data_IF_335915002155
#
_entry.id   IF_335915002155
#
_cell.length_a   1.000
_cell.length_b   1.000
_cell.length_c   1.000
_cell.angle_alpha   90.00
_cell.angle_beta   90.00
_cell.angle_gamma   90.00
#
_symmetry.space_group_name_H-M   'P 1'
#
loop_
_entity.id
_entity.type
_entity.pdbx_description
1 polymer ?
#
# COMPACT_ATOMS: atom_id res chain seq x y z
N UNK A 1 -17.82 1.65 5.86
CA UNK A 1 -17.07 2.33 4.80
C UNK A 1 -16.07 1.68 4.31
N UNK A 2 -16.26 1.16 2.94
CA UNK A 2 -14.72 0.52 2.08
C UNK A 2 -14.25 1.36 1.81
N UNK A 3 -12.74 1.25 1.78
CA UNK A 3 -11.30 2.32 1.73
C UNK A 3 -11.36 1.64 0.34
N UNK A 4 -11.08 2.88 -0.60
CA UNK A 4 -10.45 2.57 -1.78
C UNK A 4 -9.00 2.46 -1.62
N UNK A 5 -8.24 1.98 -2.52
CA UNK A 5 -6.86 1.37 -2.34
C UNK A 5 -6.23 2.86 -2.62
N UNK A 6 -6.75 4.05 -3.15
CA UNK A 6 -5.78 5.13 -3.33
C UNK A 6 -5.76 6.03 -1.64
N UNK A 7 -7.12 5.72 -1.11
CA UNK A 7 -6.77 6.35 0.45
C UNK A 7 -5.95 5.68 1.18
N UNK A 8 -6.03 4.04 1.27
CA UNK A 8 -4.86 3.46 1.97
C UNK A 8 -3.45 3.67 1.69
N UNK A 9 -3.12 4.28 0.34
CA UNK A 9 -1.67 4.75 -0.10
C UNK A 9 -1.74 5.71 0.47
N UNK A 10 -2.01 6.77 0.37
CA UNK A 10 -2.13 8.26 0.96
C UNK A 10 -2.25 8.53 2.17
N UNK A 11 -3.08 7.42 3.17
CA UNK A 11 -2.69 7.29 4.52
C UNK A 11 -0.87 6.31 4.46
N UNK A 12 -0.54 5.70 3.98
CA UNK A 12 0.90 5.15 4.57
C UNK A 12 1.77 6.04 4.34
N UNK A 13 1.38 7.02 3.04
CA UNK A 13 2.48 7.81 2.63
C UNK A 13 2.81 9.05 3.64
N UNK A 14 1.26 9.36 4.35
CA UNK A 14 1.14 10.62 5.51
C UNK A 14 1.84 9.55 6.88
N UNK A 15 1.88 8.65 6.74
CA UNK A 15 2.40 7.92 8.05
C UNK A 15 3.73 7.50 7.73
N UNK A 16 4.30 7.36 6.61
CA UNK A 16 6.01 7.19 6.24
C UNK A 16 6.31 8.66 6.66
N UNK A 17 5.97 9.92 6.25
CA UNK A 17 6.55 11.33 6.10
C UNK A 17 6.83 11.29 7.68
N UNK A 18 5.29 10.98 8.62
CA UNK A 18 5.51 11.33 10.00
C UNK A 18 6.91 10.29 10.91
N UNK A 19 6.87 8.89 10.48
CA UNK A 19 8.03 8.33 10.75
C UNK A 19 9.25 9.51 10.18
N UNK A 20 9.65 9.65 9.08
CA UNK A 20 10.93 9.94 8.42
C UNK A 20 11.61 11.31 9.06
N UNK A 21 10.02 12.16 9.59
CA UNK A 21 10.07 13.49 10.55
C UNK A 21 10.79 13.35 11.78
N UNK A 22 10.64 11.94 12.16
CA UNK A 22 10.70 12.00 13.81
C UNK A 22 12.08 11.52 13.73
N UNK A 23 12.95 12.07 14.79
CA UNK A 23 14.66 12.14 14.94
C UNK A 23 14.58 11.17 16.34
N UNK A 24 14.17 9.92 15.99
CA UNK A 24 14.20 8.65 17.02
C UNK A 24 13.75 7.18 16.22
N UNK A 25 13.64 6.18 16.64
CA UNK A 25 13.15 4.81 16.22
C UNK A 25 11.59 4.86 16.03
N UNK A 26 10.88 4.92 14.53
CA UNK A 26 10.22 4.34 14.36
C UNK A 26 9.64 3.20 13.33
N UNK A 27 8.65 2.13 14.14
CA UNK A 27 8.12 1.37 13.30
C UNK A 27 7.22 1.13 12.88
N UNK A 28 6.94 0.78 11.43
CA UNK A 28 5.86 0.69 10.61
C UNK A 28 5.91 -0.81 9.84
N UNK A 29 4.69 -1.46 10.22
CA UNK A 29 4.57 -2.61 9.46
C UNK A 29 3.13 -2.73 9.10
N UNK A 30 3.42 -3.10 7.87
CA UNK A 30 1.80 -3.53 6.97
C UNK A 30 1.82 -4.90 6.49
N UNK A 31 0.18 -5.24 7.15
CA UNK A 31 0.06 -6.83 7.06
C UNK A 31 -1.20 -6.72 6.10
N UNK A 32 -1.30 -7.13 4.66
CA UNK A 32 -2.19 -7.78 3.93
C UNK A 32 -2.74 -9.13 3.77
N UNK A 33 -3.71 -9.00 4.07
CA UNK A 33 -5.22 -10.76 4.20
C UNK A 33 -5.68 -10.34 3.05
N UNK A 34 -5.08 -11.53 2.36
CA UNK A 34 -6.59 -11.82 1.27
C UNK A 34 -7.52 -12.32 1.91
N UNK A 35 -9.14 -11.91 1.99
CA UNK A 35 -10.05 -12.44 2.27
C UNK A 35 -11.03 -13.14 1.16
N UNK A 36 -11.53 -13.86 1.50
CA UNK A 36 -12.91 -14.84 0.83
C UNK A 36 -13.44 -13.84 -0.33
N UNK A 37 -12.86 -13.57 -1.40
CA UNK A 37 -13.53 -13.07 -2.81
C UNK A 37 -13.36 -11.47 -2.58
N UNK A 38 -12.90 -11.05 -3.63
CA UNK A 38 -13.21 -9.56 -4.06
C UNK A 38 -12.50 -8.49 -2.76
N UNK A 39 -12.19 -9.32 -1.61
CA UNK A 39 -11.86 -8.12 -0.70
C UNK A 39 -10.24 -7.98 0.16
N UNK A 40 -9.67 -6.97 0.12
CA UNK A 40 -7.93 -7.23 1.03
C UNK A 40 -8.29 -6.56 2.14
N UNK A 41 -7.93 -6.81 3.37
CA UNK A 41 -7.71 -6.33 4.52
C UNK A 41 -5.88 -5.90 4.77
N UNK A 42 -6.21 -4.83 4.70
CA UNK A 42 -4.94 -4.05 5.39
C UNK A 42 -4.42 -3.85 6.81
N UNK A 43 -3.67 -4.19 6.84
CA UNK A 43 -3.73 -3.67 8.24
C UNK A 43 -2.07 -2.91 8.91
N UNK A 44 -2.57 -1.91 9.23
CA UNK A 44 -1.13 -0.41 9.54
C UNK A 44 -1.09 -0.91 10.65
N UNK A 45 0.17 -1.17 11.29
CA UNK A 45 0.65 -0.78 12.51
C UNK A 45 1.98 0.20 12.58
N UNK A 46 1.60 1.48 13.92
CA UNK A 46 2.44 2.42 13.55
C UNK A 46 2.15 3.39 14.78
N UNK A 47 2.30 2.86 16.01
CA UNK A 47 1.94 3.18 17.46
C UNK A 47 0.19 2.52 18.00
N UNK A 48 -0.09 2.46 17.02
CA UNK A 48 -1.86 2.39 16.87
C UNK A 48 -1.88 1.61 15.48
N UNK A 49 -2.67 0.65 15.70
CA UNK A 49 -3.60 -0.44 14.93
C UNK A 49 -4.59 -0.28 13.80
N UNK A 50 -4.42 0.50 12.31
CA UNK A 50 -5.46 0.59 11.80
C UNK A 50 -5.59 -0.27 10.90
N UNK A 51 -6.95 -0.41 10.44
CA UNK A 51 -7.70 -1.68 9.53
C UNK A 51 -8.57 -0.79 8.48
N UNK A 52 -8.03 -1.25 7.24
CA UNK A 52 -8.37 -1.11 6.07
C UNK A 52 -9.13 -2.05 5.44
N UNK A 53 -10.09 -2.34 4.42
CA UNK A 53 -11.29 -3.36 3.82
C UNK A 53 -11.07 -2.72 3.12
N UNK A 54 -10.44 -3.24 1.82
CA UNK A 54 -10.12 -2.37 -0.03
C UNK A 54 -10.73 -3.74 -0.45
N UNK A 55 -11.97 -3.50 -1.25
CA UNK A 55 -12.46 -4.49 -2.56
C UNK A 55 -11.69 -3.88 -3.72
N UNK A 56 -11.25 -5.45 -4.26
CA UNK A 56 -10.66 -5.52 -4.84
C UNK A 56 -11.45 -5.97 -6.35
N UNK A 57 -11.90 -5.08 -7.32
CA UNK A 57 -12.15 -5.77 -8.06
C UNK A 57 -11.60 -6.89 -9.56
N UNK A 58 -10.29 -7.14 -9.29
CA UNK A 58 -9.72 -8.29 -9.75
C UNK A 58 -10.28 -9.79 -9.56
N UNK A 59 -11.35 -10.22 -10.71
CA UNK A 59 -11.48 -11.54 -10.73
C UNK A 59 -10.58 -12.48 -10.67
N UNK A 60 -10.85 -13.25 -9.81
CA UNK A 60 -10.37 -14.67 -8.71
C UNK A 60 -9.84 -15.54 -10.37
N UNK A 61 -8.22 -15.18 -10.71
CA UNK A 61 -7.77 -16.42 -11.09
C UNK A 61 -6.83 -15.70 -12.52
N UNK A 62 -5.71 -15.89 -12.32
CA UNK A 62 -4.69 -15.25 -13.36
C UNK A 62 -4.80 -14.13 -13.48
N UNK A 63 -3.49 -13.32 -13.23
CA UNK A 63 -2.44 -12.31 -13.43
C UNK A 63 -3.14 -11.20 -13.63
N UNK A 64 -2.74 -10.57 -12.38
CA UNK A 64 -2.78 -8.78 -11.78
C UNK A 64 -2.59 -8.44 -13.02
N UNK A 65 -2.99 -7.20 -14.05
CA UNK A 65 -2.51 -6.21 -14.34
C UNK A 65 -2.04 -5.15 -14.02
N UNK A 66 -1.80 -4.83 -12.66
CA UNK A 66 -1.38 -4.04 -11.18
C UNK A 66 0.01 -4.85 -11.17
N UNK A 67 0.42 -5.79 -11.90
CA UNK A 67 2.01 -5.88 -12.34
C UNK A 67 2.86 -5.39 -13.47
N UNK A 68 2.22 -4.33 -13.79
CA UNK A 68 3.10 -3.56 -15.14
C UNK A 68 4.20 -3.09 -13.87
N UNK A 69 4.94 -3.38 -13.84
CA UNK A 69 6.08 -3.52 -12.86
C UNK A 69 6.60 -1.38 -13.47
N UNK A 70 6.29 -0.13 -12.82
CA UNK A 70 7.33 0.84 -13.22
C UNK A 70 8.47 0.60 -14.01
N UNK A 71 8.20 0.66 -15.61
CA UNK A 71 9.18 0.63 -16.43
C UNK A 71 10.43 2.09 -15.89
N UNK A 72 11.32 1.45 -15.22
CA UNK A 72 12.39 2.05 -14.86
C UNK A 72 12.45 3.40 -15.69
N UNK A 73 12.58 4.71 -14.99
CA UNK A 73 12.54 6.15 -15.96
C UNK A 73 14.06 6.07 -15.15
N UNK A 74 14.85 5.38 -16.16
CA UNK A 74 16.31 5.66 -16.07
C UNK A 74 16.38 6.62 -17.37
N UNK A 75 16.28 7.83 -16.88
CA UNK A 75 16.27 9.42 -18.03
C UNK A 75 17.96 9.57 -19.07
N UNK A 76 17.47 10.09 -20.02
CA UNK A 76 18.80 10.08 -21.59
C UNK A 76 19.87 10.50 -20.62
N UNK A 77 20.55 10.48 -21.67
CA UNK A 77 22.08 11.06 -21.65
C UNK A 77 23.33 11.02 -21.21
N UNK A 78 23.90 10.61 -21.29
CA UNK A 78 25.23 11.47 -21.66
C UNK A 78 26.59 10.67 -22.50
N UNK A 79 26.88 11.63 -23.11
CA UNK A 79 27.97 11.40 -24.57
C UNK A 79 29.12 10.63 -24.79
#
# INVERSE_FOLDING_TARGET
>A
MPSSHDAVLARIEELYRMLFAHSGYGDMSIEIRFLRKHEKEVLIKCGKQYRFVVPCDCPTGEECPCHESPRKETGPGRK
#
